data_IF_108449975908
#
_entry.id   IF_108449975908
#
_cell.length_a   1.000
_cell.length_b   1.000
_cell.length_c   1.000
_cell.angle_alpha   90.00
_cell.angle_beta   90.00
_cell.angle_gamma   90.00
#
_symmetry.space_group_name_H-M   'P 1'
#
loop_
_entity.id
_entity.type
_entity.pdbx_description
1 polymer ?
#
# COMPACT_ATOMS: atom_id res chain seq x y z
N UNK A 1 8.54 18.99 31.22
CA UNK A 1 8.54 18.72 29.87
C UNK A 1 8.50 17.00 29.77
N UNK A 2 7.11 17.10 29.34
CA UNK A 2 6.49 15.70 29.21
C UNK A 2 7.70 14.62 27.51
N UNK A 3 7.61 13.92 27.98
CA UNK A 3 8.34 13.13 26.52
C UNK A 3 7.53 12.91 26.24
N UNK A 4 7.89 13.04 24.83
CA UNK A 4 6.82 12.49 23.99
C UNK A 4 6.82 11.32 23.34
N UNK A 5 6.63 9.83 23.86
CA UNK A 5 6.46 8.81 23.13
C UNK A 5 6.15 8.78 22.11
N UNK A 6 7.28 8.71 21.42
CA UNK A 6 7.16 8.62 19.97
C UNK A 6 6.26 7.51 19.56
N UNK A 7 5.22 7.81 19.17
CA UNK A 7 4.49 6.57 18.92
C UNK A 7 4.94 5.72 17.82
N UNK A 8 5.24 4.41 17.83
CA UNK A 8 5.86 3.43 16.80
C UNK A 8 5.20 2.25 15.96
N UNK A 9 5.27 2.25 15.01
CA UNK A 9 4.42 1.45 14.17
C UNK A 9 5.70 -0.12 14.12
N UNK A 10 5.29 -1.36 14.29
CA UNK A 10 6.21 -2.31 13.77
C UNK A 10 5.79 -3.01 12.70
N UNK A 11 6.01 -2.64 11.66
CA UNK A 11 5.58 -3.09 10.28
C UNK A 11 6.63 -4.69 10.05
N UNK A 12 5.80 -5.57 10.04
CA UNK A 12 6.25 -7.43 9.94
C UNK A 12 5.97 -7.20 8.23
N UNK A 13 7.11 -7.49 7.66
CA UNK A 13 6.77 -7.99 6.22
C UNK A 13 7.60 -9.22 5.28
N UNK A 14 7.60 -9.58 3.76
CA UNK A 14 9.13 -10.30 3.60
C UNK A 14 9.40 -9.89 2.71
N UNK A 15 10.97 -9.75 2.43
CA UNK A 15 11.75 -9.68 1.40
C UNK A 15 12.10 -11.03 0.74
N UNK A 16 11.68 -10.49 -0.16
CA UNK A 16 12.37 -11.89 -1.69
C UNK A 16 14.06 -11.23 -1.91
N UNK A 17 14.60 -12.04 -1.62
CA UNK A 17 16.17 -12.49 -2.57
C UNK A 17 16.60 -13.27 -3.74
N UNK A 18 17.11 -12.74 -4.50
CA UNK A 18 17.29 -14.10 -5.26
C UNK A 18 18.56 -14.76 -5.31
N UNK A 19 17.86 -16.15 -4.58
CA UNK A 19 18.51 -17.14 -4.33
C UNK A 19 19.94 -17.71 -5.04
N UNK A 20 20.92 -17.91 -4.63
CA UNK A 20 21.87 -18.38 -5.76
C UNK A 20 21.44 -19.77 -6.82
N UNK A 21 20.04 -20.15 -6.68
CA UNK A 21 19.71 -21.35 -7.55
C UNK A 21 18.03 -20.72 -8.08
N UNK A 22 18.14 -19.97 -8.19
CA UNK A 22 16.54 -18.83 -9.12
C UNK A 22 15.93 -19.29 -8.09
N UNK A 23 15.28 -19.96 -6.74
CA UNK A 23 14.15 -20.22 -6.03
C UNK A 23 14.54 -18.57 -5.00
N UNK A 24 13.28 -18.01 -4.89
CA UNK A 24 13.36 -16.82 -4.22
C UNK A 24 13.50 -17.47 -2.85
N UNK A 25 14.66 -16.50 -1.59
CA UNK A 25 14.36 -17.21 -0.73
C UNK A 25 13.30 -15.31 0.08
N UNK A 26 12.64 -15.91 0.69
CA UNK A 26 11.66 -14.90 1.90
C UNK A 26 12.21 -15.05 2.77
N UNK A 27 12.48 -13.48 3.22
CA UNK A 27 13.11 -13.01 4.84
C UNK A 27 12.05 -12.60 5.12
N UNK A 28 11.55 -12.70 6.69
CA UNK A 28 10.83 -11.99 7.48
C UNK A 28 12.16 -10.51 8.02
N UNK A 29 11.03 -9.57 7.60
CA UNK A 29 11.64 -8.15 8.26
C UNK A 29 10.53 -7.41 8.92
N UNK A 30 11.12 -7.07 10.30
CA UNK A 30 10.65 -6.29 11.37
C UNK A 30 11.12 -5.58 11.38
N UNK A 31 10.33 -4.15 11.15
CA UNK A 31 10.68 -3.13 11.10
C UNK A 31 9.84 -1.95 12.05
N UNK A 32 10.92 -1.44 13.01
CA UNK A 32 10.04 -0.45 13.84
C UNK A 32 9.90 0.77 13.19
N UNK A 33 8.93 1.53 12.82
CA UNK A 33 8.86 3.22 11.89
C UNK A 33 7.89 4.22 13.07
N UNK A 34 8.01 5.35 13.09
CA UNK A 34 7.17 6.69 13.28
C UNK A 34 6.11 6.55 12.77
N UNK A 35 5.07 6.99 13.54
CA UNK A 35 3.55 6.97 13.38
C UNK A 35 3.84 8.08 11.91
N UNK A 36 4.49 9.20 12.24
CA UNK A 36 4.87 10.25 11.27
C UNK A 36 5.20 9.65 9.89
N UNK A 37 6.31 9.04 9.59
CA UNK A 37 6.35 8.62 8.46
C UNK A 37 5.52 7.24 7.62
N UNK A 38 4.76 6.90 8.31
CA UNK A 38 3.57 5.74 7.80
C UNK A 38 2.31 6.52 7.51
N UNK A 39 1.97 7.52 8.05
CA UNK A 39 1.49 9.14 7.51
C UNK A 39 1.60 9.29 6.07
N UNK A 40 2.88 9.65 6.52
CA UNK A 40 3.27 10.58 4.68
C UNK A 40 3.44 9.11 3.50
N UNK A 41 4.09 8.39 4.19
CA UNK A 41 3.57 7.48 3.11
C UNK A 41 2.35 7.21 2.65
N UNK A 42 1.26 6.76 3.26
CA UNK A 42 -0.26 6.91 3.28
C UNK A 42 -0.35 7.99 2.45
N UNK A 43 -0.06 9.77 2.86
CA UNK A 43 -0.96 10.31 1.94
C UNK A 43 -0.02 10.26 0.58
N UNK A 44 0.70 10.09 0.58
CA UNK A 44 1.26 10.34 -0.94
C UNK A 44 0.65 9.32 -1.55
N UNK A 45 0.52 8.21 -1.22
CA UNK A 45 0.14 7.02 -2.23
C UNK A 45 -1.22 7.16 -2.10
N UNK A 46 -2.31 7.58 -1.01
CA UNK A 46 -3.71 7.75 -1.44
C UNK A 46 -4.16 9.22 -2.46
N UNK A 47 -2.68 10.18 -2.55
CA UNK A 47 -2.96 10.95 -3.33
C UNK A 47 -2.93 11.10 -4.89
N UNK A 48 -1.87 9.97 -5.11
CA UNK A 48 -1.80 9.23 -6.26
C UNK A 48 -2.99 8.55 -6.77
N UNK A 49 -3.42 8.04 -6.03
CA UNK A 49 -4.59 7.16 -6.27
C UNK A 49 -5.70 7.72 -6.69
N UNK A 50 -6.16 9.33 -6.05
CA UNK A 50 -6.81 10.44 -6.38
C UNK A 50 -7.35 10.83 -7.78
N UNK A 51 -5.40 11.62 -7.90
CA UNK A 51 -4.91 12.02 -8.91
C UNK A 51 -5.13 10.74 -10.63
N UNK A 52 -4.96 9.40 -10.33
CA UNK A 52 -4.97 8.70 -11.07
C UNK A 52 -6.60 8.05 -11.34
N UNK A 53 -7.42 8.69 -9.82
CA UNK A 53 -9.22 8.48 -10.64
C UNK A 53 -9.32 9.73 -10.94
N UNK A 54 -8.90 10.94 -10.81
CA UNK A 54 -10.13 12.14 -10.97
C UNK A 54 -9.53 12.39 -12.64
N UNK A 55 -8.06 11.91 -13.47
CA UNK A 55 -7.71 12.04 -14.50
C UNK A 55 -8.73 10.82 -15.52
N UNK A 56 -8.91 10.14 -15.28
CA UNK A 56 -9.83 9.21 -15.42
C UNK A 56 -10.78 9.81 -16.01
N UNK A 57 -11.36 10.02 -17.07
CA UNK A 57 -12.71 11.03 -17.96
C UNK A 57 -13.63 10.22 -17.13
N UNK A 58 -14.56 10.45 -16.76
CA UNK A 58 -15.47 9.63 -15.76
C UNK A 58 -16.73 9.26 -16.19
N UNK A 59 -16.60 10.02 -17.51
CA UNK A 59 -17.88 9.46 -18.44
C UNK A 59 -17.28 8.64 -19.54
N UNK A 60 -17.54 7.19 -19.65
CA UNK A 60 -17.55 6.61 -21.22
C UNK A 60 -18.51 5.94 -21.38
N UNK A 61 -19.59 7.13 -22.68
CA UNK A 61 -20.80 6.81 -23.11
C UNK A 61 -22.01 6.28 -21.73
N UNK A 62 -22.66 5.89 -21.79
CA UNK A 62 -23.77 6.08 -20.67
C UNK A 62 -23.04 5.29 -19.38
N UNK A 63 -21.54 5.10 -19.24
CA UNK A 63 -21.10 4.77 -17.81
C UNK A 63 -20.42 5.49 -16.72
N UNK A 64 -21.07 5.80 -15.83
CA UNK A 64 -19.95 6.35 -14.67
C UNK A 64 -18.88 5.39 -13.91
N UNK A 65 -18.05 5.66 -13.48
CA UNK A 65 -17.52 5.16 -12.43
C UNK A 65 -17.83 5.53 -11.49
N UNK A 66 -17.87 4.80 -10.55
CA UNK A 66 -18.43 4.59 -9.21
C UNK A 66 -17.59 4.60 -7.87
N UNK A 67 -17.21 3.46 -8.29
CA UNK A 67 -16.37 2.78 -6.93
C UNK A 67 -14.73 2.01 -7.90
N UNK A 68 -13.70 2.57 -7.02
CA UNK A 68 -12.45 1.62 -7.29
C UNK A 68 -12.18 1.10 -6.24
N UNK A 69 -11.75 -0.13 -6.55
CA UNK A 69 -11.24 -0.98 -5.04
C UNK A 69 -9.73 -1.24 -5.66
N UNK A 70 -9.03 -0.96 -4.78
CA UNK A 70 -7.30 -1.04 -4.93
C UNK A 70 -6.44 -2.48 -4.01
N UNK A 71 -6.41 -2.86 -4.44
CA UNK A 71 -5.48 -4.26 -3.11
C UNK A 71 -3.86 -3.28 -3.16
N UNK A 72 -3.34 -3.15 -2.14
CA UNK A 72 -2.56 -2.85 -1.73
C UNK A 72 -1.46 -3.80 -0.60
N UNK A 73 -0.06 -3.51 -0.41
CA UNK A 73 0.69 -3.91 0.63
C UNK A 73 1.55 -2.68 0.97
N UNK A 74 2.00 -3.12 2.36
CA UNK A 74 2.98 -2.31 2.97
C UNK A 74 4.46 -2.73 2.71
N UNK A 75 5.03 -2.18 2.80
CA UNK A 75 6.64 -3.18 2.30
C UNK A 75 7.58 -2.54 3.74
N UNK A 76 8.50 -3.22 3.95
CA UNK A 76 9.50 -2.98 4.98
C UNK A 76 10.02 -1.78 5.64
N UNK A 77 9.96 -0.55 4.65
CA UNK A 77 10.09 0.74 4.72
C UNK A 77 9.09 1.87 5.19
N UNK A 78 7.67 0.80 4.72
CA UNK A 78 6.60 1.49 5.46
C UNK A 78 5.96 2.29 3.95
N UNK A 79 6.40 1.89 2.71
CA UNK A 79 6.09 1.84 1.53
C UNK A 79 4.57 1.37 1.03
N UNK A 80 4.10 2.15 0.48
CA UNK A 80 2.54 1.60 0.00
C UNK A 80 2.87 1.08 -1.62
N UNK A 81 2.87 -0.20 -1.79
CA UNK A 81 2.76 -0.56 -3.35
C UNK A 81 1.44 -1.06 -3.71
N UNK A 82 0.65 -1.03 -5.08
CA UNK A 82 -0.01 -1.76 -5.54
C UNK A 82 0.13 -3.09 -5.81
N UNK A 83 -0.96 -4.15 -5.69
CA UNK A 83 -1.00 -5.65 -6.03
C UNK A 83 -1.09 -5.40 -7.47
N UNK A 84 -0.67 -6.41 -8.58
CA UNK A 84 -1.01 -5.93 -9.75
C UNK A 84 -1.94 -7.75 -9.94
N UNK A 85 -2.27 -8.13 -11.00
CA UNK A 85 -3.29 -9.12 -11.40
C UNK A 85 -2.26 -10.06 -11.56
N UNK A 86 -2.51 -11.17 -10.89
CA UNK A 86 -1.52 -12.22 -10.72
C UNK A 86 -0.15 -12.70 -10.35
N UNK A 87 -0.33 -11.52 -9.00
CA UNK A 87 0.79 -11.18 -7.99
C UNK A 87 0.15 -12.46 -7.20
N UNK A 88 0.16 -13.39 -6.33
CA UNK A 88 0.00 -14.27 -5.58
C UNK A 88 0.55 -13.93 -4.32
N UNK A 89 -0.62 -12.96 -3.12
CA UNK A 89 0.12 -12.71 -2.28
C UNK A 89 0.01 -13.76 -1.37
N UNK A 90 1.05 -14.47 -1.16
CA UNK A 90 0.21 -15.84 -0.24
C UNK A 90 0.52 -15.90 0.87
N UNK A 91 0.40 -14.71 1.06
CA UNK A 91 0.15 -13.53 2.73
C UNK A 91 -1.17 -13.04 2.78
N UNK A 92 -1.96 -13.09 4.03
CA UNK A 92 -3.34 -13.05 4.19
C UNK A 92 -3.06 -11.34 4.84
N UNK A 93 -1.97 -10.32 4.02
CA UNK A 93 -1.80 -8.82 4.59
C UNK A 93 -1.85 -8.08 3.65
N UNK A 94 -3.23 -8.42 2.63
CA UNK A 94 -3.01 -6.84 1.58
C UNK A 94 -4.55 -6.16 2.42
N UNK A 95 -3.97 -4.27 2.00
CA UNK A 95 -4.86 -4.02 2.50
C UNK A 95 -6.11 -3.05 1.40
N UNK A 96 -7.21 -3.32 1.06
CA UNK A 96 -7.77 -2.77 0.16
C UNK A 96 -8.38 -1.39 0.58
N UNK A 97 -8.28 -0.29 -0.32
CA UNK A 97 -8.70 0.82 -0.49
C UNK A 97 -9.87 0.75 -1.32
N UNK A 98 -10.97 1.29 -0.57
CA UNK A 98 -12.24 1.38 -1.57
C UNK A 98 -12.69 3.25 -1.84
N UNK A 99 -12.25 3.54 -2.73
CA UNK A 99 -12.27 5.03 -3.46
C UNK A 99 -14.00 4.93 -3.95
N UNK A 100 -15.03 6.01 -3.39
CA UNK A 100 -16.19 6.29 -4.08
C UNK A 100 -16.07 7.32 -4.58
N UNK A 101 -16.90 7.87 -5.42
CA UNK A 101 -17.01 9.85 -5.63
C UNK A 101 -18.20 10.11 -4.64
N UNK A 102 -17.73 11.13 -4.56
CA UNK A 102 -18.62 12.34 -3.58
C UNK A 102 -19.55 12.42 -3.89
N UNK A 103 -21.11 11.82 -3.45
CA UNK A 103 -22.43 12.29 -4.50
C UNK A 103 -22.72 13.65 -4.10
#
# INVERSE_FOLDING_TARGET
MQTDESTSFIVVTTESTDGMRGEPVRKVVEKAMSVETLKSSLDRFLGSLRDLVEHQTPRQGAFVLDEITFSAEIGAEGEFKLLGSGVTVSSTSSIDFVMRRRA
#
